data_IF_239225680465
#
_entry.id   IF_239225680465
#
_cell.length_a   1.000
_cell.length_b   1.000
_cell.length_c   1.000
_cell.angle_alpha   90.00
_cell.angle_beta   90.00
_cell.angle_gamma   90.00
#
_symmetry.space_group_name_H-M   'P 1'
#
loop_
_entity.id
_entity.type
_entity.pdbx_description
1 polymer ?
#
# COMPACT_ATOMS: atom_id res chain seq x y z
N UNK A 1 20.70 -24.95 9.69
CA UNK A 1 19.71 -25.48 8.34
C UNK A 1 19.22 -24.07 7.71
N UNK A 2 19.17 -24.56 6.73
CA UNK A 2 19.13 -23.09 5.28
C UNK A 2 17.50 -22.45 5.91
N UNK A 3 18.03 -20.95 5.98
CA UNK A 3 15.97 -20.60 6.53
C UNK A 3 16.14 -20.01 4.85
N UNK A 4 14.51 -20.47 4.28
CA UNK A 4 13.87 -21.08 3.18
C UNK A 4 13.13 -19.38 3.53
N UNK A 5 12.95 -18.87 4.02
CA UNK A 5 12.46 -17.43 4.37
C UNK A 5 13.89 -16.50 3.33
N UNK A 6 14.83 -16.34 3.81
CA UNK A 6 15.71 -15.84 3.56
C UNK A 6 16.49 -15.86 2.28
N UNK A 7 16.56 -17.38 1.74
CA UNK A 7 16.26 -17.27 -0.20
C UNK A 7 15.22 -16.81 -0.22
N UNK A 8 14.11 -16.80 0.17
CA UNK A 8 12.44 -16.22 -0.71
C UNK A 8 12.81 -14.70 -0.48
N UNK A 9 13.24 -13.75 0.46
CA UNK A 9 13.56 -12.65 0.95
C UNK A 9 14.71 -11.80 -0.66
N UNK A 10 15.96 -13.06 -0.24
CA UNK A 10 17.16 -12.76 -1.55
C UNK A 10 16.88 -12.47 -2.76
N UNK A 11 15.57 -13.34 -3.29
CA UNK A 11 15.23 -13.85 -4.75
C UNK A 11 13.94 -12.56 -4.77
N UNK A 12 13.34 -12.03 -3.75
CA UNK A 12 12.59 -10.69 -4.22
C UNK A 12 13.35 -9.81 -3.90
N UNK A 13 14.88 -9.55 -3.32
CA UNK A 13 15.22 -8.41 -3.63
C UNK A 13 15.83 -8.35 -4.58
N UNK A 14 16.00 -9.25 -5.86
CA UNK A 14 16.58 -9.70 -6.92
C UNK A 14 15.66 -9.03 -7.78
N UNK A 15 14.35 -9.23 -7.79
CA UNK A 15 13.27 -8.67 -8.38
C UNK A 15 13.41 -7.49 -8.09
N UNK A 16 13.24 -7.31 -7.17
CA UNK A 16 13.23 -5.30 -6.70
C UNK A 16 13.85 -4.87 -6.95
N UNK A 17 15.43 -5.24 -7.09
CA UNK A 17 16.45 -4.32 -8.15
C UNK A 17 16.49 -4.60 -9.87
N UNK A 18 15.54 -5.87 -10.09
CA UNK A 18 15.12 -5.85 -11.54
C UNK A 18 14.28 -4.44 -12.13
N UNK A 19 13.52 -4.55 -10.95
CA UNK A 19 11.93 -3.56 -11.02
C UNK A 19 12.35 -1.94 -10.84
N UNK A 20 13.87 -2.06 -10.69
CA UNK A 20 14.45 -0.41 -11.02
C UNK A 20 13.80 0.22 -9.71
N UNK A 21 12.63 -0.33 -8.65
CA UNK A 21 12.09 0.51 -7.75
C UNK A 21 12.74 0.75 -6.39
N UNK A 22 13.35 1.68 -6.26
CA UNK A 22 14.05 2.02 -4.81
C UNK A 22 13.15 2.15 -3.45
N UNK A 23 11.64 2.23 -3.98
CA UNK A 23 11.06 1.89 -2.37
C UNK A 23 11.08 0.66 -2.12
N UNK A 24 10.92 -0.87 -3.25
CA UNK A 24 10.73 -1.90 -3.06
C UNK A 24 12.12 -2.34 -2.94
N UNK A 25 13.10 -2.19 -3.06
CA UNK A 25 14.88 -2.56 -3.23
C UNK A 25 14.93 -2.14 -1.34
N UNK A 26 14.93 -1.03 -0.86
CA UNK A 26 14.69 -0.27 0.51
C UNK A 26 13.79 -1.36 0.89
N UNK A 27 12.74 -1.41 1.06
CA UNK A 27 12.07 -1.93 2.09
C UNK A 27 12.22 -3.74 1.89
N UNK A 28 13.14 -4.24 0.88
CA UNK A 28 13.40 -5.72 1.18
C UNK A 28 15.06 -5.43 1.65
N UNK A 29 15.86 -4.56 1.37
CA UNK A 29 16.84 -4.22 2.38
C UNK A 29 17.06 -4.53 3.50
N UNK A 30 15.97 -3.84 3.95
CA UNK A 30 15.35 -3.37 5.71
C UNK A 30 14.62 -4.75 6.24
N UNK A 31 14.06 -5.58 5.27
CA UNK A 31 13.58 -6.54 5.84
C UNK A 31 14.30 -7.97 6.10
N UNK A 32 15.24 -7.85 4.97
CA UNK A 32 16.61 -8.60 5.24
C UNK A 32 17.59 -8.64 6.37
N UNK A 33 17.81 -7.06 6.88
CA UNK A 33 18.25 -6.73 7.75
C UNK A 33 18.36 -7.32 9.12
N UNK A 34 16.90 -6.72 9.30
CA UNK A 34 15.79 -7.46 10.26
C UNK A 34 15.89 -8.77 10.83
N UNK A 35 16.29 -9.36 9.68
CA UNK A 35 15.68 -10.83 9.49
C UNK A 35 16.95 -11.73 10.15
N UNK A 36 18.04 -11.18 10.27
CA UNK A 36 19.45 -11.99 9.34
C UNK A 36 19.65 -11.24 11.18
N UNK A 37 19.56 -10.37 11.72
CA UNK A 37 19.97 -10.15 13.34
C UNK A 37 18.81 -10.27 13.90
N UNK A 38 18.72 -10.76 15.60
CA UNK A 38 17.87 -10.87 16.42
C UNK A 38 16.99 -10.29 16.38
N UNK A 39 16.81 -8.64 15.45
CA UNK A 39 15.22 -8.18 15.47
C UNK A 39 14.66 -8.87 14.84
N UNK A 40 14.60 -9.66 14.28
CA UNK A 40 13.40 -10.93 13.93
C UNK A 40 12.18 -10.92 15.19
N UNK A 41 12.10 -10.75 16.05
CA UNK A 41 11.27 -10.60 17.29
C UNK A 41 10.30 -9.85 17.06
N UNK A 42 11.01 -8.44 16.41
CA UNK A 42 10.45 -7.17 16.35
C UNK A 42 9.18 -7.05 15.18
N UNK A 43 9.05 -8.43 14.49
CA UNK A 43 8.24 -8.27 13.27
C UNK A 43 6.97 -8.17 13.15
N UNK A 44 6.44 -9.14 14.44
CA UNK A 44 4.87 -8.34 14.59
C UNK A 44 4.87 -6.98 14.94
N UNK A 45 5.43 -6.31 15.64
CA UNK A 45 5.73 -4.68 15.94
C UNK A 45 5.90 -4.24 14.71
N UNK A 46 6.22 -4.58 13.61
CA UNK A 46 6.79 -4.08 12.22
C UNK A 46 5.53 -4.06 11.70
N UNK A 47 4.97 -5.08 10.83
CA UNK A 47 3.68 -4.98 10.51
C UNK A 47 2.63 -4.65 11.38
N UNK A 48 2.25 -4.32 12.30
CA UNK A 48 1.51 -3.66 13.38
C UNK A 48 1.52 -2.20 12.99
N UNK A 49 2.88 -1.76 13.64
CA UNK A 49 2.87 -0.44 13.55
C UNK A 49 3.47 0.07 12.32
N UNK A 50 4.26 -0.61 11.43
CA UNK A 50 4.48 -0.47 10.26
C UNK A 50 2.93 -0.09 9.11
N UNK A 51 2.05 -0.90 9.06
CA UNK A 51 0.94 -0.42 8.70
C UNK A 51 0.61 0.86 9.07
N UNK A 52 0.19 1.32 10.47
CA UNK A 52 -0.14 2.48 11.05
C UNK A 52 0.75 3.93 10.76
N UNK A 53 1.84 3.69 10.87
CA UNK A 53 2.93 4.92 10.34
C UNK A 53 2.73 4.67 9.10
N UNK A 54 2.68 4.14 7.86
CA UNK A 54 2.11 4.10 6.46
C UNK A 54 0.99 4.79 6.20
N UNK A 55 0.00 4.17 7.21
CA UNK A 55 -1.05 5.06 6.82
C UNK A 55 -1.18 6.64 7.18
N UNK A 56 -0.43 6.82 8.61
CA UNK A 56 -0.78 7.93 9.07
C UNK A 56 0.33 9.19 8.14
N UNK A 57 1.57 8.53 7.10
CA UNK A 57 2.38 9.17 6.20
C UNK A 57 1.64 9.79 5.15
N UNK A 58 0.54 8.33 4.17
CA UNK A 58 -0.52 8.83 3.44
C UNK A 58 -1.75 9.16 3.73
N UNK A 59 -1.83 9.56 5.08
CA UNK A 59 -3.07 10.59 5.44
C UNK A 59 -2.57 11.92 5.29
N UNK A 60 -1.42 12.15 5.87
CA UNK A 60 -0.72 13.12 5.30
C UNK A 60 -0.31 14.14 4.20
N UNK A 61 -0.06 12.92 3.21
CA UNK A 61 0.37 13.23 2.07
C UNK A 61 -1.02 13.43 1.36
N UNK A 62 -2.22 13.30 1.87
CA UNK A 62 -3.46 13.52 0.86
C UNK A 62 -3.76 14.63 1.40
N UNK A 63 -3.61 15.09 2.45
CA UNK A 63 -4.09 16.32 3.66
C UNK A 63 -3.34 17.63 2.49
N UNK A 64 -1.85 17.04 2.57
CA UNK A 64 -0.79 18.34 2.45
C UNK A 64 -1.97 19.51 1.40
N UNK A 65 -2.49 19.20 0.17
CA UNK A 65 -2.85 19.56 -0.94
C UNK A 65 -3.20 20.99 0.10
N UNK A 66 -4.45 20.29 0.55
CA UNK A 66 -5.37 21.02 1.74
C UNK A 66 -4.43 22.53 2.86
N UNK A 67 -4.05 21.98 3.06
CA UNK A 67 -2.73 22.70 4.16
C UNK A 67 -1.76 23.84 2.87
N UNK A 68 -1.66 23.04 1.77
CA UNK A 68 -0.48 24.30 0.91
C UNK A 68 -1.55 25.56 0.36
N UNK A 69 -2.68 25.33 0.74
CA UNK A 69 -3.75 26.52 0.29
C UNK A 69 -3.54 26.01 -1.65
N UNK A 70 -3.45 25.29 -1.80
CA UNK A 70 -3.60 25.26 -3.47
C UNK A 70 -5.54 24.32 -3.48
N UNK A 71 -6.05 23.82 -2.41
CA UNK A 71 -7.82 23.85 -2.74
C UNK A 71 -8.23 24.94 -2.04
N UNK A 72 -8.67 25.63 -2.73
CA UNK A 72 -9.88 27.10 -2.52
C UNK A 72 -10.82 26.22 -0.93
N UNK A 73 -10.64 26.99 -0.09
CA UNK A 73 -12.44 26.04 1.27
C UNK A 73 -13.82 26.53 0.16
N UNK A 74 -13.84 27.00 -0.54
CA UNK A 74 -15.17 27.27 -1.34
C UNK A 74 -14.91 26.38 -2.03
N UNK A 75 -14.17 25.42 -3.09
CA UNK A 75 -14.09 24.96 -3.76
C UNK A 75 -13.94 23.23 -2.86
N UNK A 76 -13.98 23.15 -1.84
CA UNK A 76 -14.54 21.94 -0.71
C UNK A 76 -15.96 22.22 -0.78
N UNK A 77 -16.74 23.35 -0.24
CA UNK A 77 -18.07 23.33 0.17
C UNK A 77 -18.96 22.98 -0.98
N UNK A 78 -18.59 23.67 -2.51
CA UNK A 78 -19.20 23.25 -3.47
C UNK A 78 -18.67 21.96 -4.31
N UNK A 79 -17.75 20.95 -3.36
CA UNK A 79 -17.52 19.58 -3.79
C UNK A 79 -18.75 19.37 -3.23
N UNK A 80 -18.79 18.88 -2.24
CA UNK A 80 -19.96 18.24 -1.02
C UNK A 80 -21.38 18.48 -1.94
N UNK A 81 -21.43 20.15 -2.37
CA UNK A 81 -22.92 19.98 -3.49
C UNK A 81 -22.63 19.31 -4.91
N UNK A 82 -21.85 18.96 -5.13
CA UNK A 82 -21.51 18.38 -6.81
C UNK A 82 -22.01 16.81 -7.28
N UNK A 83 -22.95 16.97 -7.45
CA UNK A 83 -22.92 15.30 -7.71
C UNK A 83 -21.92 14.39 -8.56
N UNK A 84 -20.42 14.81 -8.77
CA UNK A 84 -19.17 14.50 -9.13
C UNK A 84 -18.80 14.29 -7.65
N UNK A 85 -18.49 15.08 -6.95
CA UNK A 85 -18.13 14.91 -5.90
C UNK A 85 -18.65 13.76 -4.72
N UNK A 86 -20.35 13.85 -4.83
CA UNK A 86 -20.86 12.78 -4.25
C UNK A 86 -20.57 11.20 -4.56
N UNK A 87 -20.43 11.40 -5.51
CA UNK A 87 -20.00 9.79 -6.39
C UNK A 87 -18.67 9.63 -5.53
N UNK A 88 -17.60 10.80 -5.91
CA UNK A 88 -16.34 10.15 -5.27
C UNK A 88 -15.68 9.77 -3.94
N UNK A 89 -17.09 10.74 -2.82
CA UNK A 89 -17.03 10.52 -1.80
C UNK A 89 -17.74 9.03 -1.75
N UNK A 90 -18.68 7.85 -2.21
CA UNK A 90 -19.08 6.92 -1.96
C UNK A 90 -18.16 5.65 -3.10
N UNK A 91 -17.34 6.45 -3.69
CA UNK A 91 -16.00 5.54 -4.18
C UNK A 91 -14.91 5.36 -3.02
N UNK A 92 -14.83 6.73 -2.39
CA UNK A 92 -13.99 6.57 -1.23
C UNK A 92 -14.16 5.50 -0.30
N UNK A 93 -15.41 5.81 0.08
CA UNK A 93 -15.94 4.97 1.56
C UNK A 93 -15.89 3.30 1.04
N UNK A 94 -16.38 3.10 -0.66
CA UNK A 94 -16.08 2.14 -0.89
C UNK A 94 -14.98 1.41 -0.88
N UNK A 95 -14.13 2.25 -1.78
CA UNK A 95 -12.04 2.12 -1.16
C UNK A 95 -12.15 1.67 -0.21
N UNK A 96 -12.20 2.49 0.87
CA UNK A 96 -11.86 2.25 1.67
C UNK A 96 -12.18 1.12 2.75
N UNK A 97 -13.74 0.85 2.69
CA UNK A 97 -13.88 -0.51 2.74
C UNK A 97 -13.15 -2.03 2.78
N UNK A 98 -12.97 -1.71 1.14
CA UNK A 98 -12.24 -2.78 0.67
C UNK A 98 -10.72 -3.12 1.02
N UNK A 99 -10.46 -1.48 0.76
CA UNK A 99 -8.86 -1.65 1.47
C UNK A 99 -8.72 -2.30 3.36
N UNK A 100 -9.65 -1.72 3.72
CA UNK A 100 -9.83 -2.44 5.22
C UNK A 100 -9.90 -3.66 5.61
N UNK A 101 -10.60 -4.60 4.18
CA UNK A 101 -11.24 -5.84 4.58
C UNK A 101 -10.04 -6.68 3.93
N UNK A 102 -9.24 -6.22 3.11
CA UNK A 102 -8.18 -6.57 2.62
C UNK A 102 -6.64 -7.00 3.31
N UNK A 103 -6.56 -5.45 4.30
CA UNK A 103 -5.60 -5.48 5.76
C UNK A 103 -5.97 -6.50 6.59
N UNK A 104 -7.30 -6.77 7.01
CA UNK A 104 -7.60 -7.20 8.01
C UNK A 104 -7.61 -8.75 7.13
N UNK A 105 -7.78 -9.33 6.46
CA UNK A 105 -7.40 -10.50 5.55
C UNK A 105 -6.20 -10.81 5.81
N UNK A 106 -5.39 -10.03 5.26
CA UNK A 106 -3.48 -10.39 5.43
C UNK A 106 -3.40 -11.21 7.11
N UNK A 107 -3.87 -10.07 7.87
CA UNK A 107 -3.60 -10.64 9.33
C UNK A 107 -4.24 -11.71 9.84
N UNK A 108 -5.44 -12.07 9.03
CA UNK A 108 -6.24 -13.47 9.97
C UNK A 108 -5.98 -14.66 8.95
N UNK A 109 -4.98 -14.10 7.47
CA UNK A 109 -4.63 -15.46 7.12
C UNK A 109 -3.94 -15.37 5.34
N UNK A 110 -2.57 -15.39 6.31
CA UNK A 110 -1.58 -14.92 5.54
C UNK A 110 -1.19 -16.00 4.44
N UNK A 111 -1.61 -17.01 4.40
CA UNK A 111 -1.81 -17.74 2.67
C UNK A 111 -2.52 -16.66 2.32
N UNK A 112 -3.02 -16.13 2.07
CA UNK A 112 -3.85 -15.16 0.69
C UNK A 112 -3.63 -14.08 0.70
N UNK A 113 -1.94 -13.75 1.55
CA UNK A 113 -1.56 -12.69 1.02
C UNK A 113 -0.92 -12.62 -1.02
N UNK A 114 -0.48 -13.59 -0.66
CA UNK A 114 -0.01 -13.79 -2.19
C UNK A 114 -0.91 -13.50 -3.08
N UNK A 115 -2.05 -14.44 -2.59
CA UNK A 115 -3.05 -14.10 -3.99
C UNK A 115 -3.68 -12.71 -4.01
N UNK A 116 -3.40 -11.91 -2.46
CA UNK A 116 -3.87 -10.73 -2.49
C UNK A 116 -3.24 -9.55 -3.74
N UNK A 117 -1.52 -9.63 -3.66
CA UNK A 117 -0.73 -9.23 -4.08
C UNK A 117 -0.58 -9.64 -5.87
N UNK A 118 -0.97 -10.40 -6.21
CA UNK A 118 -0.81 -11.42 -7.73
C UNK A 118 -2.57 -10.52 -8.11
N UNK A 119 -3.78 -10.57 -7.19
CA UNK A 119 -4.82 -9.90 -8.04
C UNK A 119 -4.71 -8.32 -7.78
N UNK A 120 -3.68 -7.37 -7.26
CA UNK A 120 -3.64 -6.54 -6.88
C UNK A 120 -2.92 -5.66 -8.61
N UNK A 121 -2.28 -6.95 -8.44
CA UNK A 121 -1.06 -6.48 -9.86
C UNK A 121 -1.73 -6.63 -11.27
N UNK A 122 -2.90 -7.34 -10.87
CA UNK A 122 -3.62 -8.09 -12.42
C UNK A 122 -4.43 -7.07 -12.30
N UNK A 123 -5.21 -6.66 -11.55
CA UNK A 123 -6.16 -5.53 -11.56
C UNK A 123 -5.52 -4.00 -12.23
N UNK A 124 -4.65 -3.68 -11.77
CA UNK A 124 -4.00 -2.81 -11.87
C UNK A 124 -3.36 -2.63 -13.55
N UNK A 125 -2.96 -4.09 -13.61
CA UNK A 125 -2.67 -4.42 -15.40
C UNK A 125 -3.77 -4.28 -16.28
N UNK A 126 -5.10 -4.81 -15.74
CA UNK A 126 -6.11 -5.07 -16.89
C UNK A 126 -6.55 -3.49 -16.67
N UNK A 127 -6.75 -3.09 -15.75
CA UNK A 127 -7.50 -1.33 -15.37
C UNK A 127 -6.50 -0.14 -16.32
N UNK A 128 -5.29 -0.45 -15.70
CA UNK A 128 -4.51 0.79 -16.33
C UNK A 128 -4.42 0.35 -18.25
N UNK A 129 -4.79 -0.76 -18.86
CA UNK A 129 -4.60 -0.91 -20.03
C UNK A 129 -5.98 -0.28 -20.49
N UNK A 130 -7.09 -0.09 -20.13
CA UNK A 130 -8.57 0.03 -20.29
C UNK A 130 -8.71 1.74 -20.38
N UNK A 131 -7.87 2.57 -19.40
CA UNK A 131 -7.15 3.74 -19.62
C UNK A 131 -6.20 4.55 -20.10
N UNK A 132 -6.02 3.67 -21.34
CA UNK A 132 -4.74 4.23 -22.39
C UNK A 132 -5.10 4.21 -23.72
N UNK A 133 -6.42 3.98 -23.66
CA UNK A 133 -7.21 3.43 -25.12
C UNK A 133 -8.39 5.15 -25.23
N UNK A 134 -8.34 5.80 -24.23
CA UNK A 134 -9.28 6.96 -24.80
C UNK A 134 -8.00 8.45 -24.22
#
# INVERSE_FOLDING_TARGET
>A
MFDVTLLILLGLAALGFISHNTTVAVSILVLIIVRVTPLNTFFPWIEKQGLTVGIIILTIGVMAPIASGTLPPSTLIHSFVNWKSLVAIAVGVFVSWLGGRGITLMGNQPQLVAGLLVGTVLGVALFRGVRSAH
#
